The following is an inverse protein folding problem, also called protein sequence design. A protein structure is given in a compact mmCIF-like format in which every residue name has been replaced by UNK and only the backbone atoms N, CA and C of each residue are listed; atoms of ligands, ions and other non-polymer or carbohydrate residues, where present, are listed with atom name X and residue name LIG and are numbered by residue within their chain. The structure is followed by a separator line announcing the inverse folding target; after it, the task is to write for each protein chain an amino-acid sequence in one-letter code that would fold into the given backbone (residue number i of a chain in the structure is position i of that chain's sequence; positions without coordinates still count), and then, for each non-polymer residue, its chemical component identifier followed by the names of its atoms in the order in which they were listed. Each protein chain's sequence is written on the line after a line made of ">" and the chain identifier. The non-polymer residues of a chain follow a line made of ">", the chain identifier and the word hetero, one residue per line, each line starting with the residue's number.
data_IF_130814220084
#
_entry.id   IF_130814220084
#
_cell.length_a   1.000
_cell.length_b   1.000
_cell.length_c   1.000
_cell.angle_alpha   90.00
_cell.angle_beta   90.00
_cell.angle_gamma   90.00
#
_symmetry.space_group_name_H-M   'P 1'
#
loop_
_entity.id
_entity.type
_entity.pdbx_description
1 polymer ?
#
# COMPACT_ATOMS: atom_id res chain seq x y z
N UNK A 1 -1.42 17.45 -5.30
CA UNK A 1 -1.14 16.58 -4.91
C UNK A 1 -2.15 15.22 -5.65
N UNK A 2 -1.83 13.99 -5.57
CA UNK A 2 -2.52 13.11 -6.50
C UNK A 2 -2.64 11.73 -5.48
N UNK A 3 -3.37 11.18 -5.51
CA UNK A 3 -3.41 9.88 -4.88
C UNK A 3 -2.67 8.45 -4.99
N UNK A 4 -2.47 7.74 -3.87
CA UNK A 4 -0.99 7.15 -4.29
C UNK A 4 -1.18 6.04 -3.02
N UNK A 5 -2.35 5.83 -2.53
CA UNK A 5 -2.67 5.05 -1.38
C UNK A 5 -4.77 5.66 -0.96
N UNK A 6 -4.50 3.65 -0.64
CA UNK A 6 -6.03 3.85 -0.57
C UNK A 6 -6.54 3.29 0.90
N UNK A 7 -7.46 3.38 1.66
CA UNK A 7 -7.14 2.90 3.01
C UNK A 7 -8.98 2.63 3.64
N UNK A 8 -9.60 1.34 3.29
CA UNK A 8 -10.75 1.21 3.57
C UNK A 8 -11.29 -0.07 5.02
N UNK A 9 -12.37 0.35 5.60
CA UNK A 9 -12.90 -0.56 6.62
C UNK A 9 -14.38 -1.21 5.89
N UNK A 10 -13.88 -2.66 5.64
CA UNK A 10 -15.23 -2.76 4.78
C UNK A 10 -16.04 -3.61 5.59
N UNK A 11 -16.28 -3.59 6.86
CA UNK A 11 -16.88 -4.61 7.97
C UNK A 11 -17.25 -6.07 7.14
N UNK A 12 -18.55 -6.20 7.26
CA UNK A 12 -18.29 -8.11 6.72
C UNK A 12 -19.03 -7.68 5.82
N UNK A 13 -18.94 -6.47 4.65
CA UNK A 13 -19.27 -6.42 3.17
C UNK A 13 -18.94 -7.80 2.52
N UNK A 14 -17.53 -7.81 2.17
CA UNK A 14 -16.79 -8.83 1.71
C UNK A 14 -16.27 -9.97 2.01
N UNK A 15 -16.64 -10.14 3.42
CA UNK A 15 -16.48 -11.18 3.91
C UNK A 15 -18.08 -12.17 3.78
N UNK A 16 -19.00 -11.81 3.77
CA UNK A 16 -20.72 -12.32 3.58
C UNK A 16 -20.56 -12.39 2.02
N UNK A 17 -19.88 -11.83 1.28
CA UNK A 17 -19.67 -12.47 -0.31
C UNK A 17 -18.85 -13.70 -0.24
N UNK A 18 -17.70 -13.74 0.16
CA UNK A 18 -16.31 -14.75 0.09
C UNK A 18 -17.06 -16.24 0.87
N UNK A 19 -18.38 -15.92 1.67
CA UNK A 19 -18.40 -16.66 3.25
C UNK A 19 -17.12 -17.07 4.05
N UNK A 20 -16.89 -16.04 4.26
CA UNK A 20 -15.57 -15.99 5.44
C UNK A 20 -15.74 -15.61 7.00
N UNK A 21 -15.53 -17.01 7.92
CA UNK A 21 -16.15 -16.71 9.16
C UNK A 21 -15.20 -17.17 10.12
N UNK A 22 -15.42 -16.70 11.30
CA UNK A 22 -14.58 -17.54 12.53
C UNK A 22 -15.43 -17.89 13.49
N UNK A 23 -15.13 -18.71 13.78
CA UNK A 23 -15.78 -19.90 15.55
C UNK A 23 -15.38 -18.64 16.64
N UNK A 24 -16.49 -18.13 17.27
CA UNK A 24 -15.52 -17.30 18.25
C UNK A 24 -15.47 -18.68 19.53
N UNK A 25 -14.62 -17.77 20.81
CA UNK A 25 -14.15 -18.41 21.84
C UNK A 25 -14.51 -19.36 22.73
N UNK A 26 -16.23 -18.29 22.57
CA UNK A 26 -16.99 -19.57 23.69
C UNK A 26 -17.85 -20.43 22.76
N UNK A 27 -17.21 -20.85 21.81
CA UNK A 27 -17.63 -22.02 20.68
C UNK A 27 -19.08 -21.57 20.10
N UNK A 28 -19.38 -20.07 20.09
CA UNK A 28 -20.57 -19.73 19.43
C UNK A 28 -21.10 -20.59 18.51
N UNK A 29 -22.16 -19.54 17.49
CA UNK A 29 -22.09 -19.79 16.01
C UNK A 29 -20.74 -19.06 15.17
N UNK A 30 -20.70 -19.75 13.98
CA UNK A 30 -19.77 -18.68 13.21
C UNK A 30 -20.55 -17.17 13.03
N UNK A 31 -19.22 -16.63 13.19
CA UNK A 31 -19.86 -14.48 12.53
C UNK A 31 -18.69 -14.20 11.60
N UNK A 32 -19.23 -13.65 11.08
CA UNK A 32 -18.56 -12.77 9.47
C UNK A 32 -17.06 -11.98 10.19
N UNK A 33 -15.98 -12.29 9.51
CA UNK A 33 -15.23 -11.69 9.98
C UNK A 33 -15.23 -9.92 9.44
N UNK A 34 -14.86 -9.49 9.92
CA UNK A 34 -14.37 -8.06 9.63
C UNK A 34 -12.99 -7.42 8.33
N UNK A 35 -13.26 -7.56 7.78
CA UNK A 35 -11.79 -6.51 6.38
C UNK A 35 -11.72 -5.37 6.36
N UNK A 36 -9.96 -5.41 5.91
CA UNK A 36 -9.54 -3.78 6.17
C UNK A 36 -8.31 -4.43 5.14
N UNK A 37 -8.41 -3.24 4.39
CA UNK A 37 -7.54 -3.15 3.08
C UNK A 37 -6.70 -1.40 2.92
N UNK A 38 -5.89 -1.74 2.30
CA UNK A 38 -4.77 -0.64 1.88
C UNK A 38 -3.59 -0.78 1.24
N UNK A 39 -3.47 -0.08 0.18
CA UNK A 39 -2.38 -0.14 -0.98
C UNK A 39 -0.94 0.28 0.04
N UNK A 40 0.07 -0.49 0.11
CA UNK A 40 1.15 -0.41 0.80
C UNK A 40 2.08 0.70 0.19
N UNK A 41 2.50 0.11 -1.12
CA UNK A 41 3.55 1.22 -1.88
C UNK A 41 2.59 0.92 -3.12
N UNK A 42 1.61 1.87 -3.48
CA UNK A 42 1.46 1.45 -5.38
C UNK A 42 2.49 1.94 -6.60
N UNK A 43 3.81 1.66 -6.69
CA UNK A 43 4.96 1.79 -7.29
C UNK A 43 4.89 2.33 -8.60
N UNK A 44 4.15 1.88 -9.35
CA UNK A 44 3.93 2.91 -10.88
C UNK A 44 3.45 4.75 -10.03
N UNK A 45 2.62 4.69 -9.27
CA UNK A 45 2.67 6.02 -9.02
C UNK A 45 3.43 6.70 -8.32
N UNK A 46 4.15 5.88 -7.10
CA UNK A 46 5.68 6.46 -6.71
C UNK A 46 6.91 6.50 -7.65
N UNK A 47 6.85 6.17 -8.45
CA UNK A 47 8.14 5.97 -9.06
C UNK A 47 8.10 7.34 -10.13
N UNK A 48 6.67 7.92 -10.72
CA UNK A 48 6.70 8.79 -11.21
C UNK A 48 6.38 9.93 -10.00
N UNK A 49 6.33 9.83 -8.97
CA UNK A 49 6.41 10.81 -7.91
C UNK A 49 7.47 11.16 -7.28
N UNK A 50 8.78 10.41 -7.26
CA UNK A 50 9.91 9.78 -6.72
C UNK A 50 10.77 10.92 -8.76
N UNK A 51 10.12 10.35 -9.32
CA UNK A 51 11.69 10.99 -10.72
C UNK A 51 11.01 12.69 -10.50
N UNK A 52 9.73 13.30 -10.94
CA UNK A 52 9.35 14.28 -10.84
C UNK A 52 10.12 15.57 -9.47
N UNK A 53 9.72 14.85 -8.08
CA UNK A 53 10.10 16.01 -7.15
C UNK A 53 11.47 15.27 -6.61
N UNK A 54 12.38 15.16 -7.20
CA UNK A 54 13.80 14.76 -7.10
C UNK A 54 14.87 14.77 -8.57
N UNK A 55 14.06 15.38 -9.78
CA UNK A 55 14.99 15.94 -10.47
C UNK A 55 15.98 16.91 -10.50
N UNK A 56 16.85 16.81 -11.18
CA UNK A 56 18.17 17.45 -11.03
C UNK A 56 17.99 18.44 -12.37
N UNK A 57 18.64 19.94 -12.62
CA UNK A 57 18.88 20.83 -13.79
C UNK A 57 19.31 20.00 -14.65
N UNK A 58 20.24 19.35 -14.74
CA UNK A 58 21.07 18.13 -15.40
C UNK A 58 20.85 17.09 -15.83
N UNK A 59 19.14 17.00 -15.78
CA UNK A 59 18.39 15.55 -16.08
C UNK A 59 18.47 14.34 -15.09
N UNK A 60 19.37 14.51 -14.17
CA UNK A 60 19.10 13.13 -13.29
C UNK A 60 18.30 13.06 -11.91
N UNK A 61 18.03 12.46 -11.55
CA UNK A 61 17.38 12.35 -10.66
C UNK A 61 17.54 11.26 -9.49
N UNK A 62 17.32 12.55 -8.17
CA UNK A 62 18.43 11.75 -7.19
C UNK A 62 17.39 10.98 -6.49
N UNK A 63 18.26 9.62 -5.92
CA UNK A 63 17.80 8.88 -5.33
C UNK A 63 17.30 9.16 -3.24
N UNK A 64 16.45 8.85 -3.14
CA UNK A 64 15.77 9.34 -1.78
C UNK A 64 17.12 8.37 -0.70
N UNK A 65 17.12 9.16 0.18
CA UNK A 65 18.25 8.42 0.97
C UNK A 65 18.26 6.91 1.71
N UNK A 66 16.88 6.68 2.15
CA UNK A 66 16.36 5.72 2.48
C UNK A 66 16.37 4.21 1.10
N UNK A 67 16.64 4.80 0.00
CA UNK A 67 16.50 4.11 -1.00
C UNK A 67 17.91 3.60 -1.95
N UNK A 68 18.88 4.64 -0.96
CA UNK A 68 20.23 4.19 -1.77
C UNK A 68 21.05 3.35 -1.39
N UNK A 69 20.86 2.67 -0.38
CA UNK A 69 21.86 1.41 0.12
C UNK A 69 20.88 0.38 -1.06
N UNK A 70 19.40 -0.37 -0.83
CA UNK A 70 18.90 -1.02 -1.92
C UNK A 70 19.62 -0.92 -3.27
N UNK A 71 18.98 -0.34 -4.13
CA UNK A 71 19.78 0.42 -5.11
C UNK A 71 20.99 0.58 -6.16
N UNK A 72 21.94 0.91 -5.02
CA UNK A 72 23.10 1.23 -5.17
C UNK A 72 23.74 2.36 -5.77
N UNK A 73 23.04 2.97 -5.77
CA UNK A 73 23.58 4.48 -6.63
C UNK A 73 22.90 5.62 -6.07
N UNK A 74 23.69 6.91 -6.17
CA UNK A 74 23.15 8.43 -5.57
C UNK A 74 21.94 8.69 -6.58
N UNK A 75 22.37 9.01 -7.82
CA UNK A 75 21.47 9.37 -8.96
C UNK A 75 20.97 8.11 -10.01
N UNK A 76 19.79 8.21 -10.73
CA UNK A 76 19.40 7.55 -11.67
C UNK A 76 19.55 8.70 -12.68
#
# INVERSE_FOLDING_TARGET
>A
YYEVSSCSNCEDFQARRGNTRYRPADLGKPLYVHTLNGSGLATSRLLAAILENNQMEDGRVRIPEVLKEMVGAEFI
#
